data_IF_674455702322
#
_entry.id   IF_674455702322
#
_cell.length_a   1.000
_cell.length_b   1.000
_cell.length_c   1.000
_cell.angle_alpha   90.00
_cell.angle_beta   90.00
_cell.angle_gamma   90.00
#
_symmetry.space_group_name_H-M   'P 1'
#
loop_
_entity.id
_entity.type
_entity.pdbx_description
1 polymer ?
#
# COMPACT_ATOMS: atom_id res chain seq x y z
N UNK A 1 46.43 71.22 24.33
CA UNK A 1 45.93 70.16 25.44
C UNK A 1 44.35 70.63 25.52
N UNK A 2 43.52 69.67 25.29
CA UNK A 2 43.14 68.22 25.09
C UNK A 2 41.65 68.10 25.11
N UNK A 3 40.63 67.31 24.43
CA UNK A 3 40.08 66.57 24.23
C UNK A 3 38.66 67.57 24.62
N UNK A 4 37.14 67.30 24.59
CA UNK A 4 36.76 66.24 24.06
C UNK A 4 35.73 66.55 22.59
N UNK A 5 36.00 65.96 21.61
CA UNK A 5 35.06 66.34 20.22
C UNK A 5 35.26 64.46 19.83
N UNK A 6 33.98 63.65 20.48
CA UNK A 6 34.19 62.41 20.97
C UNK A 6 32.95 61.42 20.71
N UNK A 7 31.71 62.33 20.22
CA UNK A 7 30.08 62.42 20.35
C UNK A 7 29.57 62.39 19.19
N UNK A 8 29.77 62.02 17.63
CA UNK A 8 29.27 61.70 16.55
C UNK A 8 29.62 60.25 15.87
N UNK A 9 30.60 59.46 16.57
CA UNK A 9 30.49 58.11 15.84
C UNK A 9 30.03 57.13 16.53
N UNK A 10 29.80 56.86 17.73
CA UNK A 10 29.12 55.98 18.17
C UNK A 10 27.31 55.72 17.71
N UNK A 11 26.77 56.69 17.01
CA UNK A 11 25.34 55.96 16.86
C UNK A 11 25.13 55.90 15.24
N UNK A 12 25.99 55.66 14.57
CA UNK A 12 26.02 54.92 12.88
C UNK A 12 26.26 53.79 13.45
N UNK A 13 26.89 52.86 14.32
CA UNK A 13 26.96 51.17 14.64
C UNK A 13 25.70 50.58 14.78
N UNK A 14 25.00 51.38 14.89
CA UNK A 14 23.75 50.71 15.62
C UNK A 14 22.37 50.53 14.16
N UNK A 15 22.91 50.83 12.98
CA UNK A 15 21.86 50.23 11.86
C UNK A 15 22.85 49.64 10.83
N UNK A 16 23.69 48.82 11.38
CA UNK A 16 24.45 47.32 10.90
C UNK A 16 23.93 45.87 10.77
N UNK A 17 22.93 45.79 11.43
CA UNK A 17 22.14 44.56 11.70
C UNK A 17 20.47 44.60 11.16
N UNK A 18 20.89 45.48 9.17
CA UNK A 18 19.42 44.90 8.53
C UNK A 18 19.68 43.51 8.21
N UNK A 19 19.87 42.53 8.67
CA UNK A 19 19.90 41.02 8.16
C UNK A 19 19.57 41.05 6.83
N UNK A 20 19.91 41.02 6.01
CA UNK A 20 18.94 40.57 4.50
C UNK A 20 19.42 39.55 4.47
N UNK A 21 18.27 38.32 4.09
CA UNK A 21 18.31 37.11 4.03
C UNK A 21 19.17 37.05 2.45
N UNK A 22 20.40 36.28 2.82
CA UNK A 22 21.10 35.79 1.22
C UNK A 22 19.82 34.83 0.49
N UNK A 23 20.35 35.33 -0.61
CA UNK A 23 19.38 34.44 -1.91
C UNK A 23 20.28 33.02 -2.18
N UNK A 24 21.47 32.97 -1.30
CA UNK A 24 21.26 31.49 -1.40
C UNK A 24 20.52 30.51 -0.22
N UNK A 25 20.56 31.14 0.71
CA UNK A 25 19.18 30.75 1.86
C UNK A 25 18.06 30.37 0.91
N UNK A 26 17.54 31.00 0.15
CA UNK A 26 15.99 30.81 -0.58
C UNK A 26 16.33 30.06 -2.15
N UNK A 27 17.64 29.97 -2.42
CA UNK A 27 17.70 28.79 -3.36
C UNK A 27 18.11 27.88 -2.46
N UNK A 28 18.57 27.34 -1.64
CA UNK A 28 18.82 26.26 -0.83
C UNK A 28 17.03 26.11 -0.46
N UNK A 29 16.36 26.44 0.04
CA UNK A 29 15.34 26.13 0.47
C UNK A 29 14.24 25.58 -0.75
N UNK A 30 14.29 25.84 -2.28
CA UNK A 30 13.96 25.37 -2.89
C UNK A 30 14.49 23.97 -3.61
N UNK A 31 16.09 23.60 -3.12
CA UNK A 31 16.59 22.36 -3.33
C UNK A 31 15.90 21.51 -2.30
N UNK A 32 15.78 21.92 -1.17
CA UNK A 32 15.11 21.21 -0.14
C UNK A 32 13.68 20.76 -0.55
N UNK A 33 12.70 21.41 -1.57
CA UNK A 33 11.56 21.15 -1.53
C UNK A 33 12.08 19.79 -2.66
N UNK A 34 12.61 20.16 -3.73
CA UNK A 34 12.46 19.24 -4.48
C UNK A 34 13.57 17.95 -3.53
N UNK A 35 14.35 17.98 -3.22
CA UNK A 35 14.50 16.77 -2.59
C UNK A 35 13.92 15.93 -1.82
N UNK A 36 12.78 16.76 -1.22
CA UNK A 36 11.17 16.38 -0.03
C UNK A 36 10.66 15.51 -1.04
N UNK A 37 10.30 15.49 -2.41
CA UNK A 37 9.23 15.41 -3.45
C UNK A 37 10.14 14.22 -3.48
N UNK A 38 11.36 14.06 -4.35
CA UNK A 38 12.55 12.54 -4.64
C UNK A 38 12.01 11.58 -3.38
N UNK A 39 12.45 12.27 -1.87
CA UNK A 39 11.97 11.20 -1.33
C UNK A 39 10.40 10.21 -0.69
N UNK A 40 9.59 11.26 -1.04
CA UNK A 40 7.91 10.84 -0.83
C UNK A 40 8.09 10.14 -2.21
N UNK A 41 8.57 9.91 -2.45
CA UNK A 41 8.11 9.44 -4.46
C UNK A 41 8.74 7.79 -3.71
N UNK A 42 10.27 8.08 -3.53
CA UNK A 42 11.23 6.67 -2.83
C UNK A 42 10.12 5.80 -2.10
N UNK A 43 9.57 6.23 -1.02
CA UNK A 43 9.25 5.76 -0.06
C UNK A 43 7.84 5.25 -0.61
N UNK A 44 6.90 5.60 -1.65
CA UNK A 44 5.50 5.36 -2.51
C UNK A 44 6.24 3.72 -3.24
N UNK A 45 7.45 4.09 -3.61
CA UNK A 45 7.73 2.83 -4.77
C UNK A 45 8.03 1.47 -3.91
N UNK A 46 8.54 1.87 -2.81
CA UNK A 46 9.30 1.31 -1.70
C UNK A 46 7.73 0.42 -1.27
N UNK A 47 6.74 0.86 -0.88
CA UNK A 47 5.23 0.61 -0.40
C UNK A 47 4.98 -0.31 -1.76
N UNK A 48 5.05 0.03 -2.78
CA UNK A 48 4.25 -0.61 -3.68
C UNK A 48 5.22 -2.47 -3.94
N UNK A 49 6.41 -1.90 -4.28
CA UNK A 49 7.82 -3.04 -4.29
C UNK A 49 7.38 -3.92 -3.08
N UNK A 50 7.02 -3.87 -1.65
CA UNK A 50 6.71 -4.49 -0.99
C UNK A 50 5.68 -5.19 -0.86
N UNK A 51 4.15 -4.10 -1.50
CA UNK A 51 3.31 -4.78 -1.27
C UNK A 51 2.93 -6.39 -2.40
N UNK A 52 3.42 -5.52 -3.66
CA UNK A 52 4.23 -7.04 -4.72
C UNK A 52 4.63 -8.01 -4.40
N UNK A 53 5.74 -8.14 -3.76
CA UNK A 53 5.92 -9.16 -3.20
C UNK A 53 4.94 -9.98 -2.45
N UNK A 54 4.41 -9.31 -1.17
CA UNK A 54 3.05 -9.83 -0.55
C UNK A 54 1.99 -10.35 -1.30
N UNK A 55 1.39 -9.59 -2.44
CA UNK A 55 0.58 -10.41 -3.39
C UNK A 55 0.95 -11.62 -4.02
N UNK A 56 2.74 -11.33 -4.36
CA UNK A 56 3.17 -12.80 -5.56
C UNK A 56 2.92 -13.93 -4.51
N UNK A 57 3.15 -13.75 -2.75
CA UNK A 57 3.07 -14.86 -2.21
C UNK A 57 1.78 -15.81 -1.76
N UNK A 58 0.75 -14.80 -1.52
CA UNK A 58 -0.69 -15.05 -1.31
C UNK A 58 -1.00 -15.95 -3.02
N UNK A 59 -0.59 -15.30 -4.59
CA UNK A 59 -1.16 -15.78 -5.27
C UNK A 59 -0.18 -17.26 -5.29
N UNK A 60 0.98 -17.44 -5.38
CA UNK A 60 1.70 -18.57 -5.16
C UNK A 60 1.28 -19.53 -4.22
N UNK A 61 0.73 -19.67 -3.06
CA UNK A 61 -0.22 -20.15 -2.33
C UNK A 61 -1.55 -20.49 -2.35
N UNK A 62 -2.61 -19.49 -3.49
CA UNK A 62 -3.10 -20.07 -3.90
C UNK A 62 -3.24 -21.00 -5.57
N UNK A 63 -2.38 -20.69 -6.05
CA UNK A 63 -1.84 -21.45 -7.61
C UNK A 63 -1.46 -22.71 -7.09
N UNK A 64 -0.31 -23.22 -6.06
CA UNK A 64 0.50 -24.07 -5.80
C UNK A 64 -0.24 -24.68 -4.80
N UNK A 65 -1.35 -24.56 -3.93
CA UNK A 65 -1.18 -25.20 -2.61
C UNK A 65 -3.30 -25.41 -3.01
N UNK A 66 -3.89 -24.13 -2.76
CA UNK A 66 -5.49 -24.13 -2.70
C UNK A 66 -6.24 -24.24 -3.83
N UNK A 67 -5.63 -24.16 -4.98
CA UNK A 67 -6.21 -24.54 -6.00
C UNK A 67 -6.79 -25.75 -6.76
N UNK A 68 -5.14 -26.31 -6.32
CA UNK A 68 -5.26 -28.00 -6.59
C UNK A 68 -5.95 -28.68 -5.77
N UNK A 69 -6.09 -28.47 -4.69
CA UNK A 69 -6.51 -29.30 -3.52
C UNK A 69 -8.16 -28.72 -3.72
N UNK A 70 -8.47 -27.42 -3.93
CA UNK A 70 -10.07 -27.14 -4.18
C UNK A 70 -10.62 -27.84 -5.61
N UNK A 71 -9.94 -27.88 -6.40
CA UNK A 71 -10.34 -28.81 -7.77
C UNK A 71 -10.14 -29.94 -7.70
N UNK A 72 -9.33 -30.55 -6.66
CA UNK A 72 -9.53 -32.08 -6.55
C UNK A 72 -11.10 -32.72 -6.03
N UNK A 73 -11.22 -31.77 -5.24
CA UNK A 73 -12.60 -31.97 -4.23
C UNK A 73 -13.57 -31.64 -5.44
N UNK A 74 -13.95 -30.35 -6.20
CA UNK A 74 -15.19 -29.70 -7.02
C UNK A 74 -15.00 -30.95 -7.77
N UNK A 75 -14.04 -31.80 -8.71
CA UNK A 75 -13.91 -32.54 -9.11
C UNK A 75 -15.56 -33.95 -8.78
N UNK A 76 -14.53 -34.41 -7.83
CA UNK A 76 -15.64 -35.22 -6.94
C UNK A 76 -16.94 -35.14 -6.73
N UNK A 77 -17.09 -33.68 -6.06
CA UNK A 77 -18.33 -33.21 -5.87
C UNK A 77 -19.41 -33.01 -6.89
N UNK A 78 -18.84 -32.06 -7.58
CA UNK A 78 -19.56 -31.89 -8.76
C UNK A 78 -19.79 -32.72 -10.14
N UNK A 79 -19.36 -33.99 -9.39
CA UNK A 79 -19.41 -35.47 -10.81
C UNK A 79 -19.06 -35.62 -12.16
N UNK A 80 -17.78 -34.34 -12.28
CA UNK A 80 -17.28 -33.84 -13.41
C UNK A 80 -16.58 -35.01 -14.76
N UNK A 81 -16.39 -36.17 -13.50
CA UNK A 81 -16.23 -37.93 -14.57
C UNK A 81 -16.94 -38.27 -15.09
N UNK A 82 -18.36 -38.32 -14.16
CA UNK A 82 -19.46 -38.86 -14.84
C UNK A 82 -20.32 -37.71 -15.68
N UNK A 83 -20.13 -37.32 -15.75
CA UNK A 83 -20.36 -36.04 -16.97
C UNK A 83 -19.58 -36.06 -18.23
N UNK A 84 -18.08 -36.20 -17.46
CA UNK A 84 -17.53 -36.54 -19.14
C UNK A 84 -17.76 -37.85 -20.03
N UNK A 85 -18.38 -38.92 -19.40
CA UNK A 85 -18.55 -40.03 -19.43
C UNK A 85 -20.06 -40.02 -20.07
N UNK A 86 -20.73 -39.50 -20.00
CA UNK A 86 -22.14 -38.77 -20.21
C UNK A 86 -23.14 -39.28 -19.70
N UNK A 87 -22.55 -40.00 -18.56
CA UNK A 87 -23.71 -40.91 -17.71
C UNK A 87 -24.47 -39.68 -16.60
N UNK A 88 -24.26 -38.46 -16.26
CA UNK A 88 -24.80 -37.47 -15.94
C UNK A 88 -24.74 -36.15 -16.33
N UNK A 89 -25.82 -35.31 -16.24
CA UNK A 89 -26.29 -33.75 -16.91
C UNK A 89 -26.48 -33.30 -15.58
N UNK A 90 -26.31 -32.16 -15.46
CA UNK A 90 -26.63 -31.07 -14.28
C UNK A 90 -27.93 -30.30 -14.63
N UNK A 91 -28.81 -30.39 -14.20
CA UNK A 91 -30.71 -29.86 -14.36
C UNK A 91 -30.49 -28.43 -13.58
N UNK A 92 -30.11 -27.53 -14.46
CA UNK A 92 -30.71 -26.24 -13.15
C UNK A 92 -31.30 -25.85 -12.94
N UNK A 93 -32.81 -26.09 -13.69
CA UNK A 93 -34.17 -26.11 -12.91
C UNK A 93 -34.13 -26.62 -11.66
N UNK A 94 -33.87 -27.75 -11.64
CA UNK A 94 -33.69 -28.89 -10.28
C UNK A 94 -32.49 -28.54 -9.52
N UNK A 95 -31.85 -28.08 -9.52
CA UNK A 95 -30.66 -27.84 -8.83
C UNK A 95 -29.93 -29.34 -8.70
N UNK A 96 -29.91 -30.43 -9.26
CA UNK A 96 -29.69 -32.22 -9.10
C UNK A 96 -28.61 -32.62 -10.52
N UNK A 97 -27.71 -33.68 -10.04
CA UNK A 97 -27.84 -34.14 -11.62
C UNK A 97 -28.27 -35.37 -11.58
N UNK A 98 -28.97 -35.10 -12.91
CA UNK A 98 -29.80 -36.23 -13.24
C UNK A 98 -29.23 -37.13 -14.31
N UNK A 99 -29.14 -38.90 -14.31
CA UNK A 99 -29.12 -39.41 -14.69
C UNK A 99 -29.49 -39.55 -16.50
N UNK A 100 -28.78 -39.18 -17.50
CA UNK A 100 -29.18 -39.75 -19.01
C UNK A 100 -28.90 -40.98 -19.47
N UNK A 101 -29.91 -41.26 -20.89
CA UNK A 101 -29.68 -41.96 -21.50
C UNK A 101 -28.80 -41.82 -22.37
N UNK A 102 -27.88 -41.42 -22.45
CA UNK A 102 -26.79 -41.79 -23.83
C UNK A 102 -27.77 -40.83 -25.06
N UNK A 103 -27.39 -39.23 -25.42
CA UNK A 103 -26.95 -38.71 -26.33
C UNK A 103 -27.07 -37.29 -26.44
N UNK A 104 -27.54 -36.87 -25.20
CA UNK A 104 -27.43 -34.70 -24.95
C UNK A 104 -26.32 -34.59 -24.75
N UNK A 105 -25.14 -34.98 -26.22
CA UNK A 105 -23.82 -34.06 -25.95
C UNK A 105 -23.87 -32.41 -25.61
N UNK A 106 -25.10 -32.04 -26.20
CA UNK A 106 -25.20 -30.21 -25.67
C UNK A 106 -24.98 -30.16 -24.51
N UNK A 107 -26.47 -30.65 -24.21
CA UNK A 107 -26.39 -30.53 -22.38
C UNK A 107 -25.30 -30.99 -21.50
N UNK A 108 -25.02 -32.47 -22.17
CA UNK A 108 -23.49 -32.95 -21.37
C UNK A 108 -22.01 -31.66 -21.19
N UNK A 109 -21.87 -31.40 -22.26
CA UNK A 109 -21.57 -30.05 -22.92
C UNK A 109 -21.78 -28.64 -21.80
N UNK A 110 -22.73 -28.22 -22.29
CA UNK A 110 -23.37 -27.33 -20.83
C UNK A 110 -23.12 -27.76 -19.33
N UNK A 111 -23.46 -28.84 -19.22
CA UNK A 111 -22.93 -28.88 -17.71
C UNK A 111 -21.50 -28.87 -17.40
N UNK A 112 -20.44 -29.49 -18.60
CA UNK A 112 -19.30 -28.97 -18.22
C UNK A 112 -19.07 -27.38 -18.37
N UNK A 113 -19.77 -26.95 -18.99
CA UNK A 113 -19.13 -25.29 -19.04
C UNK A 113 -19.31 -24.64 -17.62
N UNK A 114 -20.73 -25.01 -17.52
CA UNK A 114 -21.54 -24.36 -16.19
C UNK A 114 -20.48 -24.73 -14.87
N UNK A 115 -19.91 -26.14 -14.82
CA UNK A 115 -19.20 -26.90 -13.79
C UNK A 115 -17.88 -25.75 -13.74
N UNK A 116 -17.18 -25.47 -14.92
CA UNK A 116 -16.17 -25.27 -15.10
C UNK A 116 -16.08 -23.30 -14.76
N UNK A 117 -17.01 -22.66 -14.92
CA UNK A 117 -17.93 -21.54 -14.49
C UNK A 117 -17.80 -20.98 -13.34
N UNK A 118 -18.25 -22.16 -12.55
CA UNK A 118 -18.60 -22.09 -10.85
C UNK A 118 -17.53 -22.33 -9.90
N UNK A 119 -16.48 -23.52 -11.18
CA UNK A 119 -15.56 -23.27 -10.78
C UNK A 119 -14.23 -21.91 -10.41
N UNK A 120 -14.37 -21.56 -11.52
CA UNK A 120 -13.15 -20.05 -12.16
C UNK A 120 -14.07 -19.12 -10.63
N UNK A 121 -15.26 -18.94 -11.19
CA UNK A 121 -16.32 -17.90 -9.82
C UNK A 121 -15.65 -18.38 -8.45
N UNK A 122 -15.51 -19.42 -7.73
CA UNK A 122 -15.30 -19.66 -6.61
C UNK A 122 -13.60 -19.24 -6.55
N UNK A 123 -12.63 -19.50 -7.65
CA UNK A 123 -11.28 -19.17 -7.44
C UNK A 123 -11.17 -17.87 -6.73
N UNK A 124 -11.71 -17.48 -8.28
CA UNK A 124 -11.86 -15.58 -8.41
C UNK A 124 -12.53 -14.87 -6.86
N UNK A 125 -13.26 -15.24 -6.14
CA UNK A 125 -14.10 -15.04 -5.26
C UNK A 125 -12.71 -15.42 -4.10
N UNK A 126 -11.94 -16.48 -3.46
CA UNK A 126 -11.01 -16.73 -2.72
C UNK A 126 -9.95 -15.78 -3.14
N UNK A 127 -9.53 -15.66 -4.54
CA UNK A 127 -8.37 -14.67 -5.22
C UNK A 127 -8.74 -13.36 -4.32
N UNK A 128 -10.14 -12.48 -4.41
CA UNK A 128 -10.30 -11.00 -4.04
C UNK A 128 -9.97 -11.33 -2.99
N UNK A 129 -10.76 -12.29 -1.87
CA UNK A 129 -10.43 -12.55 -0.70
C UNK A 129 -9.16 -11.94 0.09
N UNK A 130 -8.04 -12.80 -0.52
CA UNK A 130 -6.74 -13.28 -0.29
C UNK A 130 -6.06 -11.61 -0.66
N UNK A 131 -6.55 -11.32 -1.75
CA UNK A 131 -5.79 -9.76 -2.41
C UNK A 131 -6.36 -8.69 -1.62
N UNK A 132 -7.90 -7.96 -1.65
CA UNK A 132 -8.35 -7.39 -1.38
C UNK A 132 -7.66 -6.05 0.03
N UNK A 133 -7.44 -7.30 1.33
CA UNK A 133 -6.76 -6.74 2.23
C UNK A 133 -5.28 -6.14 2.34
N UNK A 134 -4.05 -6.59 1.36
CA UNK A 134 -3.27 -5.97 1.02
C UNK A 134 -3.72 -4.76 -0.19
N UNK A 135 -4.83 -4.40 -1.40
CA UNK A 135 -4.85 -3.70 -1.70
C UNK A 135 -5.29 -2.23 -0.95
N UNK A 136 -6.16 -2.46 0.35
CA UNK A 136 -6.78 -1.31 1.58
C UNK A 136 -5.09 -0.97 1.94
N UNK A 137 -4.36 -1.90 2.25
CA UNK A 137 -3.41 -1.69 3.20
C UNK A 137 -2.27 -1.07 2.34
N UNK A 138 -1.81 -1.18 1.04
CA UNK A 138 -1.58 -0.41 0.27
C UNK A 138 -1.53 1.39 0.24
N UNK A 139 -3.10 1.25 -0.17
CA UNK A 139 -3.80 2.64 -0.10
C UNK A 139 -3.51 3.34 1.00
N UNK A 140 -3.86 2.71 1.97
CA UNK A 140 -3.61 3.45 3.38
C UNK A 140 -2.53 4.08 3.69
N UNK A 141 -1.53 3.05 3.56
CA UNK A 141 0.32 3.23 3.58
C UNK A 141 0.29 4.38 2.54
N UNK A 142 0.04 4.71 1.32
CA UNK A 142 0.43 5.88 0.59
C UNK A 142 -0.16 6.90 0.95
N UNK A 143 -2.03 7.17 1.45
CA UNK A 143 -2.28 7.84 1.91
C UNK A 143 -1.08 8.43 2.96
N UNK A 144 -1.28 8.01 4.37
CA UNK A 144 -0.55 8.32 4.92
C UNK A 144 1.17 9.18 4.27
N UNK A 145 1.75 8.52 4.01
CA UNK A 145 2.75 8.79 3.40
C UNK A 145 2.84 10.21 2.32
N UNK A 146 1.62 10.54 1.43
CA UNK A 146 1.57 11.95 1.01
C UNK A 146 0.44 12.73 2.61
N UNK A 147 -0.16 12.60 3.06
CA UNK A 147 -0.70 13.46 4.22
C UNK A 147 0.87 13.59 5.05
N UNK A 148 1.68 12.88 5.24
CA UNK A 148 2.50 13.27 6.03
C UNK A 148 4.01 14.20 4.88
N UNK A 149 3.89 14.00 3.95
CA UNK A 149 4.88 14.75 3.26
C UNK A 149 4.19 15.92 3.23
N UNK A 150 2.53 16.12 2.82
CA UNK A 150 2.53 17.41 3.01
C UNK A 150 2.95 18.22 4.19
N UNK A 151 2.52 17.25 4.95
CA UNK A 151 2.60 18.20 6.24
C UNK A 151 3.65 18.92 6.63
N UNK A 152 5.14 18.20 6.16
CA UNK A 152 6.54 18.65 6.03
C UNK A 152 6.30 19.72 4.97
N UNK A 153 5.87 19.57 3.75
CA UNK A 153 5.96 20.87 2.67
C UNK A 153 5.46 22.11 3.31
N UNK A 154 4.20 21.87 3.81
CA UNK A 154 3.84 23.05 4.40
C UNK A 154 4.24 23.55 5.37
N UNK A 155 4.78 23.36 6.51
CA UNK A 155 5.75 23.56 7.29
C UNK A 155 6.89 24.51 6.38
N UNK A 156 6.93 24.18 5.63
CA UNK A 156 8.80 24.50 4.70
C UNK A 156 8.35 25.45 3.72
N UNK A 157 7.28 25.23 3.12
CA UNK A 157 6.51 26.64 2.59
C UNK A 157 5.94 28.18 3.27
N UNK A 158 5.73 27.75 4.50
CA UNK A 158 5.89 28.44 5.74
C UNK A 158 7.21 29.57 6.33
N UNK A 159 7.60 28.76 6.05
CA UNK A 159 9.39 28.73 6.49
C UNK A 159 9.77 29.75 5.61
N UNK A 160 9.59 29.10 4.52
CA UNK A 160 9.73 30.11 2.56
C UNK A 160 9.21 31.61 2.79
N UNK A 161 8.16 31.46 2.89
CA UNK A 161 7.43 32.53 2.70
C UNK A 161 7.68 33.80 3.98
N UNK A 162 7.88 32.92 5.30
CA UNK A 162 8.61 33.93 6.09
C UNK A 162 9.87 34.57 5.73
N UNK A 163 10.82 33.89 5.66
CA UNK A 163 11.99 34.37 4.55
C UNK A 163 11.85 35.29 3.68
N UNK A 164 11.35 34.85 2.92
CA UNK A 164 10.37 36.12 2.00
C UNK A 164 9.80 37.38 2.17
N UNK A 165 9.29 37.39 3.89
CA UNK A 165 8.54 38.08 4.10
C UNK A 165 9.44 39.37 5.05
N UNK A 166 10.32 38.49 5.65
CA UNK A 166 10.98 39.14 7.27
C UNK A 166 12.28 39.79 6.39
N UNK A 167 12.16 41.22 6.93
CA UNK A 167 13.80 41.54 7.38
C UNK A 167 13.64 42.09 8.93
N UNK A 168 14.16 41.36 9.66
CA UNK A 168 14.37 41.42 10.58
C UNK A 168 13.97 39.84 11.93
N UNK A 169 15.19 39.42 12.05
CA UNK A 169 14.78 37.96 12.18
C UNK A 169 14.59 37.64 13.99
N UNK A 170 13.72 36.63 14.88
CA UNK A 170 14.18 36.35 15.89
C UNK A 170 13.62 34.81 16.24
N UNK A 171 12.18 34.98 15.89
CA UNK A 171 11.14 34.35 16.97
C UNK A 171 11.01 32.82 16.49
N UNK A 172 11.15 32.47 15.40
CA UNK A 172 10.58 31.27 14.18
C UNK A 172 11.87 29.93 14.50
N UNK A 173 13.01 30.09 14.93
CA UNK A 173 14.04 29.20 15.97
C UNK A 173 13.50 28.26 16.82
N UNK A 174 12.82 27.17 16.52
CA UNK A 174 13.36 25.57 17.13
C UNK A 174 12.28 24.57 16.96
N UNK A 175 11.28 24.95 17.11
CA UNK A 175 10.00 23.25 17.04
C UNK A 175 9.79 22.83 15.56
N UNK A 176 9.71 23.31 14.21
CA UNK A 176 9.87 22.77 12.92
C UNK A 176 11.01 22.66 12.64
N UNK A 177 11.95 22.62 12.46
CA UNK A 177 13.83 22.53 12.06
C UNK A 177 14.54 21.66 13.11
N UNK A 178 13.82 20.84 13.26
CA UNK A 178 14.65 19.76 14.14
C UNK A 178 14.89 18.80 13.03
N UNK A 179 15.78 18.13 12.68
CA UNK A 179 15.45 16.71 12.29
C UNK A 179 14.82 15.84 12.70
N UNK A 180 13.96 15.87 13.43
CA UNK A 180 13.01 15.18 13.84
C UNK A 180 11.69 14.89 13.60
N UNK A 181 11.68 15.76 12.18
CA UNK A 181 9.85 15.48 11.44
C UNK A 181 10.38 14.42 10.00
N UNK A 182 11.49 14.52 9.62
CA UNK A 182 11.61 13.36 8.62
C UNK A 182 11.80 12.30 9.02
N UNK A 183 12.74 11.87 10.04
CA UNK A 183 13.15 10.84 11.02
C UNK A 183 11.89 10.16 11.58
N UNK A 184 11.14 10.96 11.85
CA UNK A 184 9.70 10.13 12.49
C UNK A 184 8.75 9.71 11.57
N UNK A 185 9.00 10.30 9.94
CA UNK A 185 8.24 10.28 9.00
C UNK A 185 9.09 8.43 8.37
N UNK A 186 10.11 8.57 8.31
CA UNK A 186 10.54 7.51 8.28
C UNK A 186 10.85 6.23 9.18
N UNK A 187 10.49 6.58 10.69
CA UNK A 187 10.62 5.63 11.68
C UNK A 187 9.06 5.02 11.23
N UNK A 188 8.09 5.47 11.46
CA UNK A 188 6.19 5.36 10.88
C UNK A 188 6.36 4.50 9.94
N UNK A 189 7.08 4.47 8.57
CA UNK A 189 6.39 3.95 7.52
C UNK A 189 7.18 2.70 7.80
N UNK A 190 8.16 2.69 8.28
CA UNK A 190 9.07 1.09 8.58
C UNK A 190 8.74 0.88 9.32
N UNK A 191 7.84 0.97 10.99
CA UNK A 191 7.21 0.41 11.07
C UNK A 191 5.62 -0.33 10.59
N UNK A 192 5.38 0.56 9.99
CA UNK A 192 3.82 0.47 9.46
C UNK A 192 3.95 -0.90 8.65
N UNK A 193 5.09 -1.13 7.66
CA UNK A 193 5.38 -1.85 6.71
C UNK A 193 6.06 -3.18 7.18
N UNK A 194 7.33 -3.09 8.65
CA UNK A 194 6.90 -4.25 9.52
C UNK A 194 6.07 -4.99 10.09
N UNK A 195 4.71 -4.15 10.36
CA UNK A 195 3.72 -4.76 11.07
C UNK A 195 2.55 -5.06 9.99
N UNK A 196 2.58 -4.35 8.66
CA UNK A 196 2.11 -5.15 7.70
C UNK A 196 2.77 -6.62 7.25
N UNK A 197 3.75 -6.91 7.31
CA UNK A 197 4.43 -8.10 6.66
C UNK A 197 3.97 -8.98 7.71
N UNK A 198 4.17 -8.46 9.06
CA UNK A 198 4.04 -9.77 10.12
C UNK A 198 2.66 -10.02 9.98
N UNK A 199 1.59 -9.07 10.36
CA UNK A 199 0.28 -9.11 10.23
C UNK A 199 -0.03 -10.23 8.93
N UNK A 200 0.33 -9.49 7.37
CA UNK A 200 0.31 -10.83 6.47
C UNK A 200 0.73 -12.03 6.53
N UNK A 201 1.99 -11.88 7.01
CA UNK A 201 2.80 -13.44 6.87
C UNK A 201 1.71 -14.51 7.92
N UNK A 202 1.41 -13.75 9.41
CA UNK A 202 0.51 -14.32 10.28
C UNK A 202 -0.41 -14.55 9.66
N UNK A 203 -1.54 -13.86 8.80
CA UNK A 203 -2.83 -13.54 7.98
C UNK A 203 -2.75 -15.32 7.71
N UNK A 204 -1.80 -15.20 6.60
CA UNK A 204 -1.63 -16.54 5.83
C UNK A 204 -1.66 -17.68 6.12
N UNK A 205 -0.97 -17.65 7.16
CA UNK A 205 -0.80 -19.41 7.95
C UNK A 205 -1.81 -19.35 8.61
N UNK A 206 -2.16 -18.61 9.45
CA UNK A 206 -3.70 -18.56 9.72
C UNK A 206 -5.01 -19.51 8.81
N UNK A 207 -5.19 -18.47 7.32
CA UNK A 207 -5.53 -19.07 6.27
C UNK A 207 -5.65 -20.53 5.44
N UNK A 208 -4.19 -20.85 5.65
CA UNK A 208 -3.59 -22.23 5.25
C UNK A 208 -4.03 -23.45 6.57
N UNK A 209 -4.11 -23.07 7.71
CA UNK A 209 -4.30 -23.71 8.75
C UNK A 209 -5.93 -23.99 8.87
N UNK A 210 -6.78 -22.92 8.26
CA UNK A 210 -8.41 -23.06 7.99
C UNK A 210 -8.84 -23.90 7.21
N UNK A 211 -7.68 -23.94 5.87
CA UNK A 211 -8.50 -24.32 4.84
C UNK A 211 -8.03 -26.02 4.85
N UNK A 212 -6.91 -26.13 5.33
CA UNK A 212 -6.48 -27.74 5.88
C UNK A 212 -7.13 -28.46 6.41
N UNK A 213 -7.91 -27.54 7.53
CA UNK A 213 -8.66 -28.11 8.49
C UNK A 213 -10.23 -28.71 7.24
N UNK A 214 -10.42 -27.23 6.97
CA UNK A 214 -11.80 -27.17 6.19
C UNK A 214 -11.89 -28.82 5.39
N UNK A 215 -10.81 -28.43 4.45
CA UNK A 215 -10.73 -30.16 3.32
C UNK A 215 -10.30 -31.37 4.10
N UNK A 216 -10.08 -31.71 5.28
CA UNK A 216 -9.91 -32.48 5.80
C UNK A 216 -11.22 -33.18 6.27
N UNK A 217 -12.30 -32.09 6.49
CA UNK A 217 -14.09 -32.42 6.92
C UNK A 217 -14.40 -32.66 5.70
N UNK A 218 -13.90 -32.68 4.81
CA UNK A 218 -15.16 -32.68 3.21
C UNK A 218 -13.96 -34.41 2.47
N UNK A 219 -13.28 -34.49 3.06
CA UNK A 219 -12.68 -36.25 2.83
C UNK A 219 -13.51 -37.42 3.46
#
# INVERSE_FOLDING_TARGET
MKQRLLLPLMLVLLSACSATVPKEVVELSYRIEQDLTHVQESYTDLVHQHIKVLRKQREDYLRHEWIPQFVKGWVKDGQLVQMAEGDVIYDEAKGEFVKTRSTDRVGQLNSIVLWADSAVTVIEEKRHALLAPLDEAERTLIADINQSFALIQQGHQTITAHLNSIREVQDVQNDLLDNTGLEAVRDQINQQLSALSEKATAGLDDIRQLDKKANKLLE
#
